data_IF_772400390415
#
_entry.id   IF_772400390415
#
_cell.length_a   1.000
_cell.length_b   1.000
_cell.length_c   1.000
_cell.angle_alpha   90.00
_cell.angle_beta   90.00
_cell.angle_gamma   90.00
#
_symmetry.space_group_name_H-M   'P 1'
#
loop_
_entity.id
_entity.type
_entity.pdbx_description
1 polymer ?
#
# COMPACT_ATOMS: atom_id res chain seq x y z
N UNK A 1 -14.14 1.93 13.91
CA UNK A 1 -12.55 2.00 13.44
C UNK A 1 -12.16 1.09 12.22
N UNK A 2 -11.71 1.98 11.57
CA UNK A 2 -11.45 1.47 9.57
C UNK A 2 -9.89 0.94 9.98
N UNK A 3 -9.59 -0.06 9.40
CA UNK A 3 -8.77 -0.93 9.16
C UNK A 3 -7.89 -0.37 8.14
N UNK A 4 -6.91 0.09 8.61
CA UNK A 4 -6.02 0.23 7.21
C UNK A 4 -6.03 -0.82 6.13
N UNK A 5 -5.81 -0.43 4.58
CA UNK A 5 -5.54 -2.06 4.14
C UNK A 5 -5.13 -1.51 2.29
N UNK A 6 -4.50 -2.21 1.90
CA UNK A 6 -4.20 -1.98 0.62
C UNK A 6 -3.81 -3.13 0.02
N UNK A 7 -4.08 -3.32 -1.52
CA UNK A 7 -4.06 -4.38 -2.31
C UNK A 7 -3.00 -4.25 -3.13
N UNK A 8 -1.73 -5.45 -3.66
CA UNK A 8 -1.03 -5.53 -4.58
C UNK A 8 -1.08 -6.61 -5.22
N UNK A 9 -0.37 -5.86 -6.62
CA UNK A 9 -1.21 -6.57 -7.82
C UNK A 9 0.29 -6.60 -8.80
N UNK A 10 1.00 -7.28 -8.86
CA UNK A 10 2.21 -7.60 -9.94
C UNK A 10 2.04 -7.58 -11.64
N UNK A 11 0.78 -8.59 -11.61
CA UNK A 11 0.29 -8.75 -13.22
C UNK A 11 0.31 -7.18 -13.73
N UNK A 12 -0.43 -6.22 -12.69
CA UNK A 12 -0.56 -5.51 -13.52
C UNK A 12 0.11 -4.06 -13.24
N UNK A 13 1.12 -4.56 -12.25
CA UNK A 13 2.30 -3.64 -11.69
C UNK A 13 1.72 -2.25 -10.47
N UNK A 14 0.39 -2.62 -9.99
CA UNK A 14 -0.20 -1.50 -9.30
C UNK A 14 -0.50 -1.63 -8.12
N UNK A 15 -0.23 -1.16 -6.91
CA UNK A 15 -0.76 -1.04 -5.57
C UNK A 15 -2.18 0.18 -5.44
N UNK A 16 -2.98 -0.48 -5.01
CA UNK A 16 -4.49 -0.20 -4.43
C UNK A 16 -4.49 0.29 -3.09
N UNK A 17 -4.32 1.55 -3.19
CA UNK A 17 -4.54 2.05 -1.84
C UNK A 17 -5.90 2.71 -1.13
N UNK A 18 -6.21 1.64 -0.32
CA UNK A 18 -7.70 1.89 0.67
C UNK A 18 -7.97 3.14 1.43
N UNK A 19 -8.63 3.95 1.06
CA UNK A 19 -9.43 4.98 1.82
C UNK A 19 -9.21 5.32 3.41
N UNK A 20 -9.17 3.70 3.65
CA UNK A 20 -9.13 3.99 5.27
C UNK A 20 -7.64 3.84 5.52
N UNK A 21 -6.68 3.88 4.81
CA UNK A 21 -5.09 3.74 5.18
C UNK A 21 -5.02 5.28 4.88
N UNK A 22 -5.35 6.11 4.04
CA UNK A 22 -5.41 7.60 3.97
C UNK A 22 -5.69 8.60 5.48
N UNK A 23 -6.99 7.49 5.66
CA UNK A 23 -7.41 8.64 7.08
C UNK A 23 -6.56 7.88 8.16
N UNK A 24 -6.23 7.03 8.01
CA UNK A 24 -5.21 6.73 9.04
C UNK A 24 -4.04 7.51 9.39
N UNK A 25 -3.19 7.88 8.44
CA UNK A 25 -2.37 8.95 7.93
C UNK A 25 -3.22 10.53 8.00
N UNK A 26 -3.91 10.44 8.41
CA UNK A 26 -4.26 11.68 8.94
C UNK A 26 -4.66 13.07 7.54
N UNK A 27 -4.98 12.25 6.05
CA UNK A 27 -5.42 12.78 5.14
C UNK A 27 -4.00 13.32 4.57
N UNK A 28 -3.09 12.64 4.43
CA UNK A 28 -1.76 13.79 4.05
C UNK A 28 -1.87 13.64 2.34
N UNK A 29 -1.14 15.03 1.76
CA UNK A 29 -0.93 14.99 0.65
C UNK A 29 -0.12 14.15 -0.67
N UNK A 30 0.91 13.50 0.55
CA UNK A 30 2.01 12.87 -0.22
C UNK A 30 2.32 11.47 0.49
N UNK A 31 2.27 10.44 0.12
CA UNK A 31 2.54 9.10 0.85
C UNK A 31 4.30 8.56 0.19
N UNK A 32 4.97 7.52 0.88
CA UNK A 32 6.03 7.45 0.50
C UNK A 32 5.80 5.28 0.92
N UNK A 33 6.02 4.85 0.13
CA UNK A 33 6.26 3.33 0.47
C UNK A 33 7.96 2.72 0.97
N UNK A 34 8.19 2.23 1.98
CA UNK A 34 9.50 1.71 2.45
C UNK A 34 8.95 0.20 2.85
N UNK A 35 10.05 -0.42 2.36
CA UNK A 35 9.88 -2.20 2.20
C UNK A 35 11.32 -2.70 3.18
N UNK A 36 11.48 -3.28 3.84
CA UNK A 36 12.03 -4.49 4.78
C UNK A 36 12.13 -5.62 4.55
N UNK A 37 13.03 -6.32 2.90
CA UNK A 37 12.54 -7.71 3.10
C UNK A 37 13.24 -8.97 3.98
N UNK A 38 13.53 -8.39 5.10
CA UNK A 38 14.69 -9.12 6.33
C UNK A 38 13.49 -9.39 7.07
N UNK A 39 12.45 -8.50 7.28
CA UNK A 39 11.69 -8.60 7.88
C UNK A 39 9.91 -8.52 7.53
N UNK A 40 10.03 -8.80 6.36
CA UNK A 40 8.88 -9.19 5.09
C UNK A 40 8.02 -7.47 6.41
N UNK A 41 8.28 -6.69 6.09
CA UNK A 41 7.53 -5.44 6.15
C UNK A 41 7.42 -4.26 5.81
N UNK A 42 6.39 -4.04 5.07
CA UNK A 42 6.26 -2.30 4.56
C UNK A 42 5.61 -1.63 5.01
N UNK A 43 5.46 -0.29 4.67
CA UNK A 43 5.04 1.01 5.59
C UNK A 43 4.95 1.81 4.46
N UNK A 44 3.64 2.38 4.91
CA UNK A 44 3.22 3.47 4.16
C UNK A 44 3.53 4.32 4.54
N UNK A 45 4.31 5.34 4.59
CA UNK A 45 4.68 6.97 5.50
C UNK A 45 3.81 8.30 4.86
N UNK A 46 3.17 9.55 5.59
CA UNK A 46 2.54 10.20 5.04
C UNK A 46 3.85 11.39 4.92
N UNK A 47 3.36 11.94 3.88
CA UNK A 47 4.82 12.97 3.42
C UNK A 47 4.58 14.34 3.30
N UNK A 48 5.19 15.30 3.91
CA UNK A 48 5.09 16.68 4.55
C UNK A 48 4.98 17.81 3.15
N UNK A 49 5.43 17.06 2.12
CA UNK A 49 5.67 17.74 0.77
C UNK A 49 6.34 16.97 -0.06
N UNK A 50 6.12 17.14 -1.28
CA UNK A 50 6.60 16.28 -2.46
C UNK A 50 8.15 16.29 -2.44
N UNK A 51 8.55 14.71 -2.47
CA UNK A 51 10.03 14.26 -2.17
C UNK A 51 9.92 13.25 -3.84
N UNK A 52 11.36 13.08 -3.77
CA UNK A 52 12.15 12.16 -5.29
C UNK A 52 10.82 10.54 -5.00
N UNK A 53 10.39 10.31 -4.24
CA UNK A 53 9.82 9.00 -4.09
C UNK A 53 8.70 9.17 -3.44
N UNK A 54 7.37 10.38 -3.65
CA UNK A 54 6.27 10.59 -2.48
C UNK A 54 5.88 10.74 -4.10
N UNK A 55 4.02 9.92 -3.72
CA UNK A 55 3.39 10.03 -4.44
C UNK A 55 2.29 10.69 -3.74
N UNK A 56 1.43 11.35 -4.67
CA UNK A 56 0.66 12.58 -4.79
C UNK A 56 -0.71 11.62 -4.31
N UNK A 57 -1.44 12.18 -3.35
CA UNK A 57 -2.70 11.38 -2.65
C UNK A 57 -3.79 12.15 -3.30
N UNK A 58 -4.78 11.70 -4.09
CA UNK A 58 -6.07 12.57 -4.90
C UNK A 58 -6.84 12.66 -3.57
N UNK A 59 -7.33 13.99 -4.05
CA UNK A 59 -8.51 14.81 -3.14
C UNK A 59 -9.92 12.75 -3.02
N UNK A 60 -10.39 13.16 -1.55
CA UNK A 60 -11.06 12.23 -1.90
C UNK A 60 -12.49 12.51 -2.38
N UNK A 61 -12.71 12.09 -3.20
CA UNK A 61 -14.75 12.05 -3.81
C UNK A 61 -15.18 10.54 -2.90
N UNK A 62 -16.12 10.40 -2.45
CA UNK A 62 -17.17 9.18 -2.04
C UNK A 62 -17.45 8.74 -3.17
N UNK A 63 -17.85 9.16 -4.28
CA UNK A 63 -18.42 8.76 -5.61
C UNK A 63 -17.68 8.06 -6.56
N UNK A 64 -15.88 8.67 -6.28
CA UNK A 64 -15.28 8.41 -7.29
C UNK A 64 -14.01 7.93 -7.10
N UNK A 65 -14.00 7.99 -6.07
CA UNK A 65 -12.46 7.60 -5.41
C UNK A 65 -11.51 6.34 -5.39
N UNK A 66 -10.92 6.66 -5.95
CA UNK A 66 -9.43 5.05 -6.20
C UNK A 66 -8.17 5.59 -6.48
N UNK A 67 -7.54 5.21 -5.61
CA UNK A 67 -6.24 5.88 -5.47
C UNK A 67 -5.30 4.41 -5.84
N UNK A 68 -4.55 4.41 -7.10
CA UNK A 68 -3.83 3.35 -7.65
C UNK A 68 -2.42 4.05 -7.58
N UNK A 69 -1.51 3.36 -7.82
CA UNK A 69 -0.03 3.62 -7.83
C UNK A 69 0.72 2.56 -8.96
N UNK A 70 1.44 3.13 -9.40
CA UNK A 70 2.43 2.39 -9.82
C UNK A 70 3.76 2.01 -9.83
N UNK A 71 4.17 1.01 -9.29
CA UNK A 71 5.12 0.42 -8.68
C UNK A 71 6.12 -0.80 -8.88
N UNK A 72 6.56 -1.04 -10.07
CA UNK A 72 6.60 -2.37 -10.58
C UNK A 72 8.19 -2.62 -10.44
N UNK A 73 8.71 -2.21 -9.67
CA UNK A 73 10.14 -2.56 -8.73
C UNK A 73 10.11 -2.76 -7.73
N UNK A 74 9.38 -2.53 -7.26
CA UNK A 74 9.07 -2.53 -5.85
C UNK A 74 8.08 -3.60 -5.35
N UNK A 75 7.46 -4.04 -6.50
CA UNK A 75 6.37 -5.37 -6.25
C UNK A 75 7.31 -6.30 -6.80
N UNK A 76 8.09 -6.40 -7.81
CA UNK A 76 8.87 -7.75 -8.07
C UNK A 76 9.79 -8.07 -7.24
N UNK A 77 10.38 -6.78 -5.87
CA UNK A 77 10.75 -7.45 -5.02
C UNK A 77 10.14 -8.28 -3.73
N UNK A 78 8.85 -7.35 -3.40
CA UNK A 78 8.35 -8.41 -2.96
C UNK A 78 7.61 -9.63 -3.20
N UNK A 79 7.70 -9.57 -4.62
CA UNK A 79 7.12 -11.40 -5.05
C UNK A 79 8.33 -12.12 -4.80
N UNK A 80 9.09 -11.74 -5.18
CA UNK A 80 10.48 -12.36 -5.36
C UNK A 80 11.10 -13.05 -3.69
N UNK A 81 10.64 -12.01 -2.76
CA UNK A 81 11.12 -12.18 -1.30
C UNK A 81 9.93 -12.98 -1.04
N UNK A 82 8.93 -13.23 -1.03
CA UNK A 82 7.82 -14.05 -0.35
C UNK A 82 7.64 -14.99 -1.71
N UNK A 83 8.29 -15.09 -2.41
CA UNK A 83 7.61 -16.29 -3.93
C UNK A 83 6.13 -16.48 -3.92
N UNK A 84 5.50 -15.07 -4.24
CA UNK A 84 4.17 -14.91 -4.51
C UNK A 84 3.84 -15.63 -6.13
N UNK A 85 2.81 -16.12 -6.06
CA UNK A 85 2.00 -16.64 -7.32
C UNK A 85 1.88 -15.27 -8.43
N UNK A 86 2.20 -15.26 -9.26
CA UNK A 86 2.60 -13.64 -10.19
C UNK A 86 1.35 -13.46 -10.40
N UNK A 87 0.11 -14.54 -10.31
CA UNK A 87 -1.37 -14.68 -11.41
C UNK A 87 -2.78 -14.25 -9.83
N UNK A 88 -1.78 -13.81 -8.78
CA UNK A 88 -2.63 -13.73 -7.59
C UNK A 88 -2.69 -12.11 -7.32
N UNK A 89 -3.70 -11.98 -6.59
CA UNK A 89 -3.49 -10.45 -6.00
C UNK A 89 -3.26 -10.75 -4.23
N UNK A 90 -2.58 -9.96 -3.50
CA UNK A 90 -3.12 -9.92 -2.41
C UNK A 90 -3.36 -8.96 -1.52
N UNK A 91 -3.95 -8.83 -0.65
CA UNK A 91 -4.53 -7.99 0.45
C UNK A 91 -3.71 -7.72 1.50
N UNK A 92 -3.59 -6.84 1.89
CA UNK A 92 -2.87 -6.71 3.36
C UNK A 92 -3.63 -5.28 4.27
N UNK A 93 -3.38 -6.20 5.31
CA UNK A 93 -4.04 -4.62 6.75
C UNK A 93 -2.76 -4.49 7.10
N UNK A 94 -3.09 -3.32 7.89
CA UNK A 94 -1.87 -2.40 8.56
C UNK A 94 -2.42 -2.15 9.92
N UNK A 95 -1.38 -1.79 10.89
CA UNK A 95 -1.74 -1.08 12.23
C UNK A 95 -1.09 0.09 12.04
N UNK A 96 -1.37 0.97 12.61
CA UNK A 96 -1.06 2.59 12.19
C UNK A 96 -0.56 3.01 13.56
N UNK A 97 0.59 3.74 13.53
CA UNK A 97 1.74 4.29 13.88
C UNK A 97 1.35 5.82 14.04
N UNK A 98 0.74 5.99 14.88
CA UNK A 98 0.34 7.61 14.87
C UNK A 98 1.58 9.02 14.56
N UNK A 99 2.09 8.32 16.25
CA UNK A 99 3.56 8.89 16.90
C UNK A 99 4.46 9.17 15.15
N UNK A 100 4.60 8.24 14.54
CA UNK A 100 5.71 8.26 12.94
C UNK A 100 4.91 9.28 11.56
N UNK A 101 3.40 9.26 11.91
CA UNK A 101 2.58 9.03 10.59
C UNK A 101 2.64 7.70 9.54
N UNK A 102 2.54 6.66 10.07
CA UNK A 102 2.75 6.00 9.20
C UNK A 102 1.98 4.38 9.65
N UNK A 103 1.84 3.97 8.59
CA UNK A 103 0.89 2.53 8.44
C UNK A 103 1.98 1.28 8.37
N UNK A 104 1.70 0.15 9.41
CA UNK A 104 2.76 -1.09 8.89
C UNK A 104 1.88 -2.02 8.64
N UNK A 105 2.21 -2.60 7.42
CA UNK A 105 1.55 -4.09 6.99
C UNK A 105 2.60 -4.62 7.00
N UNK A 106 2.41 -6.46 7.77
CA UNK A 106 2.83 -7.53 7.84
C UNK A 106 2.85 -8.06 6.24
N UNK A 107 4.07 -8.55 5.84
CA UNK A 107 3.47 -8.76 4.61
C UNK A 107 2.69 -10.45 4.63
N UNK A 108 4.02 -11.19 5.46
CA UNK A 108 3.39 -12.34 5.98
C UNK A 108 1.97 -13.22 6.41
N UNK A 109 0.95 -11.97 6.87
CA UNK A 109 -0.14 -12.06 7.02
C UNK A 109 -1.02 -11.58 5.90
N UNK A 110 -0.50 -11.75 4.63
CA UNK A 110 -1.43 -11.36 3.68
C UNK A 110 -2.21 -12.31 3.00
N UNK A 111 -3.02 -12.08 2.58
CA UNK A 111 -4.21 -12.72 2.08
C UNK A 111 -4.69 -12.60 0.73
N UNK A 112 -4.93 -14.24 -0.13
CA UNK A 112 -5.21 -13.77 -1.19
C UNK A 112 -6.67 -13.42 -1.78
N UNK A 113 -6.72 -12.39 -3.02
CA UNK A 113 -7.76 -12.01 -3.71
C UNK A 113 -7.91 -12.37 -4.86
N UNK A 114 -9.27 -12.51 -5.56
CA UNK A 114 -8.94 -12.88 -6.80
C UNK A 114 -9.13 -11.73 -7.90
N UNK A 115 -7.96 -11.81 -8.76
CA UNK A 115 -7.87 -10.84 -9.88
C UNK A 115 -8.82 -9.65 -10.49
N UNK A 116 -10.21 -10.21 -10.53
CA UNK A 116 -11.15 -9.55 -10.84
C UNK A 116 -11.39 -8.64 -9.57
N UNK A 117 -11.06 -8.71 -8.32
CA UNK A 117 -11.45 -7.66 -7.30
C UNK A 117 -10.26 -6.62 -7.06
N UNK A 118 -9.44 -6.64 -7.84
CA UNK A 118 -8.30 -5.28 -8.17
C UNK A 118 -9.16 -4.50 -9.12
#
# INVERSE_FOLDING_TARGET
MMIPGISLCQKWGKIRIFHSTIVALGEPRYIRFLFNPDKKGLVVQACARKEAECFRVPKYNPENWEFKISSVPMLRMIWNTCNWDKEKTYRLTGMCHIEHNLVEFDIKQATVQTADEF
#
